data_IF_689520751230
#
_entry.id   IF_689520751230
#
_cell.length_a   1.000
_cell.length_b   1.000
_cell.length_c   1.000
_cell.angle_alpha   90.00
_cell.angle_beta   90.00
_cell.angle_gamma   90.00
#
_symmetry.space_group_name_H-M   'P 1'
#
loop_
_entity.id
_entity.type
_entity.pdbx_description
1 polymer ?
#
# COMPACT_ATOMS: atom_id res chain seq x y z
N UNK A 1 -15.02 -15.93 -4.56
CA UNK A 1 -13.70 -15.30 -3.73
C UNK A 1 -14.53 -14.82 -2.91
N UNK A 2 -14.49 -14.45 -1.79
CA UNK A 2 -15.08 -14.22 -0.28
C UNK A 2 -14.19 -12.44 0.06
N UNK A 3 -14.79 -11.71 -0.01
CA UNK A 3 -14.12 -10.44 -0.18
C UNK A 3 -14.80 -10.07 1.38
N UNK A 4 -13.69 -9.50 2.15
CA UNK A 4 -13.86 -8.34 3.33
C UNK A 4 -13.85 -6.94 2.78
N UNK A 5 -14.78 -6.21 3.32
CA UNK A 5 -14.61 -5.02 2.37
C UNK A 5 -14.76 -4.02 4.03
N UNK A 6 -13.78 -3.03 3.93
CA UNK A 6 -13.73 -1.95 5.05
C UNK A 6 -13.66 -1.14 4.62
N UNK A 7 -14.84 -0.41 3.88
CA UNK A 7 -14.97 0.76 3.26
C UNK A 7 -14.49 2.01 4.06
N UNK A 8 -14.75 1.88 5.08
CA UNK A 8 -14.03 2.69 6.68
C UNK A 8 -14.86 4.33 7.22
N UNK A 9 -13.74 5.31 6.02
CA UNK A 9 -14.41 6.79 6.68
C UNK A 9 -14.01 7.75 5.72
N UNK A 10 -14.89 8.65 5.60
CA UNK A 10 -14.53 10.15 4.75
C UNK A 10 -14.51 9.59 3.09
N UNK A 11 -13.67 9.73 2.23
CA UNK A 11 -13.98 9.12 0.84
C UNK A 11 -14.17 7.87 0.52
N UNK A 12 -13.32 6.95 1.97
CA UNK A 12 -12.97 5.63 1.55
C UNK A 12 -14.40 5.07 1.18
N UNK A 13 -15.46 5.40 1.38
CA UNK A 13 -17.03 4.79 1.88
C UNK A 13 -17.10 5.29 -0.14
N UNK A 14 -16.86 6.49 -0.96
CA UNK A 14 -17.05 7.04 -1.86
C UNK A 14 -16.00 5.86 -3.13
N UNK A 15 -14.96 5.78 -3.09
CA UNK A 15 -14.17 5.29 -4.00
C UNK A 15 -14.11 3.75 -3.48
N UNK A 16 -14.55 2.93 -2.64
CA UNK A 16 -14.38 1.62 -2.43
C UNK A 16 -15.67 1.26 -3.09
N UNK A 17 -17.16 1.96 -3.39
CA UNK A 17 -18.03 1.69 -3.90
C UNK A 17 -17.74 1.42 -5.74
N UNK A 18 -16.82 2.42 -5.77
CA UNK A 18 -16.85 1.95 -7.53
C UNK A 18 -15.56 1.71 -7.66
N UNK A 19 -14.59 0.99 -6.84
CA UNK A 19 -13.55 -0.29 -6.60
C UNK A 19 -14.69 -1.61 -6.70
N UNK A 20 -15.57 -1.67 -6.13
CA UNK A 20 -16.63 -3.15 -5.70
C UNK A 20 -17.09 -2.78 -7.12
N UNK A 21 -17.81 -1.98 -8.15
CA UNK A 21 -18.19 -1.67 -9.43
C UNK A 21 -17.04 -2.36 -10.46
N UNK A 22 -16.39 -1.80 -10.12
CA UNK A 22 -15.05 -1.93 -11.10
C UNK A 22 -14.56 -3.61 -11.11
N UNK A 23 -14.41 -4.30 -9.69
CA UNK A 23 -14.67 -5.71 -9.46
C UNK A 23 -15.45 -6.47 -10.22
N UNK A 24 -16.72 -6.24 -10.00
CA UNK A 24 -18.03 -6.93 -10.59
C UNK A 24 -17.83 -6.90 -11.73
N UNK A 25 -17.28 -5.67 -12.43
CA UNK A 25 -17.61 -5.69 -13.95
C UNK A 25 -16.38 -6.56 -14.43
N UNK A 26 -15.56 -6.36 -14.05
CA UNK A 26 -14.15 -7.83 -15.01
C UNK A 26 -14.60 -9.01 -13.92
N UNK A 27 -15.25 -9.41 -13.26
CA UNK A 27 -15.33 -10.69 -12.61
C UNK A 27 -16.23 -11.56 -13.44
N UNK A 28 -17.36 -10.81 -14.02
CA UNK A 28 -18.74 -11.25 -14.89
C UNK A 28 -19.73 -12.32 -14.28
N UNK A 29 -19.59 -13.09 -14.43
CA UNK A 29 -20.32 -13.86 -13.93
C UNK A 29 -19.37 -14.80 -12.62
N UNK A 30 -18.37 -14.47 -12.52
CA UNK A 30 -17.19 -15.17 -11.05
C UNK A 30 -18.49 -14.81 -9.90
N UNK A 31 -18.72 -15.89 -9.01
CA UNK A 31 -19.74 -15.35 -7.84
C UNK A 31 -18.03 -14.39 -6.33
N UNK A 32 -18.54 -13.31 -6.30
CA UNK A 32 -17.39 -12.68 -5.53
C UNK A 32 -18.88 -12.17 -3.92
N UNK A 33 -18.40 -12.98 -3.48
CA UNK A 33 -19.05 -12.78 -1.90
C UNK A 33 -18.43 -11.53 -0.88
N UNK A 34 -19.64 -10.69 -0.94
CA UNK A 34 -18.56 -9.66 -0.59
C UNK A 34 -19.64 -9.11 1.21
N UNK A 35 -18.66 -9.62 2.13
CA UNK A 35 -18.83 -9.21 3.67
C UNK A 35 -18.10 -7.62 4.18
N UNK A 36 -19.10 -6.79 4.50
CA UNK A 36 -19.06 -5.47 4.85
C UNK A 36 -18.76 -5.46 6.99
N UNK A 37 -17.95 -4.76 6.56
CA UNK A 37 -17.34 -4.79 7.75
C UNK A 37 -16.96 -2.70 8.09
N UNK A 38 -18.03 -2.53 9.33
CA UNK A 38 -17.77 -1.33 9.95
C UNK A 38 -17.18 -1.26 10.71
N UNK A 39 -15.65 -0.53 10.52
CA UNK A 39 -14.44 -0.54 11.12
C UNK A 39 -13.95 0.88 10.53
N UNK A 40 -13.49 1.67 11.93
CA UNK A 40 -13.45 2.96 11.58
C UNK A 40 -13.81 4.23 12.55
N UNK A 41 -13.52 5.60 12.39
CA UNK A 41 -14.19 6.62 12.87
C UNK A 41 -15.57 6.26 13.40
N UNK A 42 -16.73 6.62 12.29
CA UNK A 42 -17.91 5.93 12.66
C UNK A 42 -18.14 4.98 13.66
N UNK A 43 -17.80 3.80 13.94
CA UNK A 43 -17.88 2.72 14.61
C UNK A 43 -17.57 3.20 16.15
N UNK A 44 -16.10 3.87 16.07
CA UNK A 44 -15.58 4.21 17.46
C UNK A 44 -16.48 5.72 18.04
N UNK A 45 -16.81 6.22 17.03
CA UNK A 45 -17.48 7.64 17.70
C UNK A 45 -18.89 6.62 18.55
N UNK A 46 -19.37 5.71 17.61
CA UNK A 46 -20.94 4.82 18.28
C UNK A 46 -20.83 4.96 19.11
N UNK A 47 -19.22 3.44 19.88
CA UNK A 47 -19.79 2.77 21.02
C UNK A 47 -17.96 2.65 21.33
N UNK A 48 -17.49 3.50 21.07
CA UNK A 48 -15.75 3.16 21.64
C UNK A 48 -15.08 2.17 20.79
N UNK A 49 -15.65 0.67 20.33
CA UNK A 49 -15.27 0.22 19.92
C UNK A 49 -14.37 0.45 18.62
N UNK A 50 -12.92 0.01 18.55
CA UNK A 50 -11.79 -0.05 17.50
C UNK A 50 -12.19 -1.67 16.40
N UNK A 51 -10.79 -2.14 16.67
CA UNK A 51 -10.75 -3.64 16.31
C UNK A 51 -11.09 -4.31 17.35
N UNK A 52 -11.85 -5.66 17.14
CA UNK A 52 -12.17 -6.81 18.21
C UNK A 52 -11.69 -8.16 17.38
N UNK A 53 -11.53 -8.98 18.62
CA UNK A 53 -11.15 -10.23 18.21
C UNK A 53 -12.15 -10.86 17.62
N UNK A 54 -13.31 -10.72 17.45
CA UNK A 54 -14.41 -11.49 16.86
C UNK A 54 -13.99 -11.41 15.03
N UNK A 55 -13.86 -9.96 14.96
CA UNK A 55 -13.89 -8.84 14.02
C UNK A 55 -12.62 -9.29 13.06
N UNK A 56 -11.10 -9.91 13.92
CA UNK A 56 -10.09 -10.07 13.29
C UNK A 56 -10.66 -12.36 13.11
N UNK A 57 -11.03 -12.18 13.44
CA UNK A 57 -11.49 -14.28 13.52
C UNK A 57 -12.47 -14.40 12.13
N UNK A 58 -13.58 -13.25 12.01
CA UNK A 58 -14.41 -13.18 10.72
C UNK A 58 -13.25 -12.63 9.46
N UNK A 59 -12.26 -11.73 9.62
CA UNK A 59 -11.68 -11.26 8.56
C UNK A 59 -10.95 -12.50 8.24
N UNK A 60 -9.55 -13.38 8.81
CA UNK A 60 -9.43 -14.49 8.76
C UNK A 60 -10.33 -15.78 7.66
N UNK A 61 -11.40 -15.36 7.61
CA UNK A 61 -12.75 -16.15 6.74
C UNK A 61 -12.55 -16.10 5.27
N UNK A 62 -12.20 -14.13 4.97
CA UNK A 62 -12.10 -14.31 3.92
C UNK A 62 -10.58 -14.62 2.84
N UNK A 63 -10.87 -14.61 1.45
CA UNK A 63 -10.06 -14.97 0.27
C UNK A 63 -8.69 -13.10 0.67
N UNK A 64 -9.18 -11.76 0.73
CA UNK A 64 -8.53 -10.88 0.49
C UNK A 64 -9.59 -9.71 1.42
N UNK A 65 -8.72 -9.08 2.01
CA UNK A 65 -9.63 -7.36 2.25
C UNK A 65 -9.10 -6.10 1.51
N UNK A 66 -10.16 -5.28 0.97
CA UNK A 66 -10.59 -4.53 0.31
C UNK A 66 -10.44 -3.08 1.11
N UNK A 67 -9.55 -2.74 1.46
CA UNK A 67 -10.14 -1.43 2.52
C UNK A 67 -10.09 -0.09 1.46
N UNK A 68 -11.13 1.12 2.06
CA UNK A 68 -10.96 2.58 1.46
C UNK A 68 -9.85 3.73 1.80
N UNK A 69 -10.17 3.96 3.27
CA UNK A 69 -9.52 4.75 4.40
C UNK A 69 -9.86 5.14 5.47
N UNK A 70 -8.77 4.83 6.14
CA UNK A 70 -9.25 5.29 7.86
C UNK A 70 -9.18 6.33 8.45
N UNK A 71 -9.48 7.24 9.31
CA UNK A 71 -9.33 8.12 9.95
C UNK A 71 -10.37 9.55 9.70
N UNK A 72 -10.60 10.23 11.20
CA UNK A 72 -11.13 11.62 11.04
C UNK A 72 -10.93 12.31 12.02
N UNK A 73 -9.71 13.17 11.51
CA UNK A 73 -8.76 14.00 12.24
C UNK A 73 -9.33 15.40 13.11
N UNK A 74 -10.57 15.73 12.25
CA UNK A 74 -11.60 16.54 12.85
C UNK A 74 -12.39 15.99 14.27
N UNK A 75 -12.48 14.65 14.93
CA UNK A 75 -13.27 13.94 15.63
C UNK A 75 -12.74 12.61 16.49
N UNK A 76 -11.74 12.41 15.83
CA UNK A 76 -10.78 11.18 16.43
C UNK A 76 -9.22 11.53 16.66
N UNK A 77 -8.53 11.57 18.34
CA UNK A 77 -7.41 12.22 18.19
C UNK A 77 -6.55 10.95 17.67
N UNK A 78 -5.32 11.84 17.00
CA UNK A 78 -3.88 11.20 15.89
C UNK A 78 -3.72 9.85 17.60
N UNK A 79 -3.44 9.11 16.71
CA UNK A 79 -3.07 7.70 17.18
C UNK A 79 -4.19 6.90 17.80
N UNK A 80 -5.04 7.19 17.77
CA UNK A 80 -6.74 6.30 18.25
C UNK A 80 -6.67 5.13 17.16
N UNK A 81 -6.89 5.62 15.58
CA UNK A 81 -7.50 4.57 14.81
C UNK A 81 -6.14 3.74 14.17
N UNK A 82 -4.86 4.79 14.09
CA UNK A 82 -3.40 4.22 13.76
C UNK A 82 -3.31 3.21 14.74
N UNK A 83 -3.09 3.50 15.75
CA UNK A 83 -2.54 2.43 16.70
C UNK A 83 -3.73 1.39 17.36
N UNK A 84 -4.97 1.69 17.10
CA UNK A 84 -6.00 0.57 17.51
C UNK A 84 -6.92 0.04 16.55
N UNK A 85 -6.71 -0.09 15.41
CA UNK A 85 -6.92 -0.46 14.16
C UNK A 85 -6.25 -0.41 13.13
N UNK A 86 -5.43 0.00 12.51
CA UNK A 86 -4.64 -0.47 11.47
C UNK A 86 -3.56 -1.10 11.78
N UNK A 87 -2.88 -0.39 12.61
CA UNK A 87 -1.21 -1.10 12.86
C UNK A 87 -1.99 -2.37 13.59
N UNK A 88 -2.70 -2.42 14.15
CA UNK A 88 -3.22 -4.25 15.05
C UNK A 88 -3.80 -5.18 13.94
N UNK A 89 -4.36 -4.58 12.89
CA UNK A 89 -4.94 -5.21 11.41
C UNK A 89 -3.54 -5.89 11.15
N UNK A 90 -2.30 -5.06 10.67
CA UNK A 90 -1.04 -5.26 9.96
C UNK A 90 -0.57 -6.52 10.41
N UNK A 91 -0.09 -6.12 12.05
CA UNK A 91 0.54 -7.15 12.82
C UNK A 91 0.05 -8.68 12.81
N UNK A 92 -1.45 -8.43 13.57
CA UNK A 92 -2.31 -9.78 13.59
C UNK A 92 -2.18 -10.52 12.71
N UNK A 93 -2.65 -9.71 11.08
CA UNK A 93 -2.67 -10.91 10.16
C UNK A 93 -1.27 -10.61 9.64
N UNK A 94 -0.35 -10.53 10.20
CA UNK A 94 1.23 -10.83 9.50
C UNK A 94 1.46 -10.29 8.66
N UNK A 95 0.67 -9.00 8.38
CA UNK A 95 0.84 -8.34 6.66
C UNK A 95 2.66 -7.30 6.66
N UNK A 96 3.32 -8.19 7.09
CA UNK A 96 5.27 -7.99 6.46
C UNK A 96 5.34 -7.11 5.51
N UNK A 97 4.77 -7.10 4.30
CA UNK A 97 4.63 -6.24 3.47
C UNK A 97 3.78 -5.38 2.81
N UNK A 98 4.14 -4.15 2.99
CA UNK A 98 3.55 -3.11 2.26
C UNK A 98 4.08 -3.06 0.92
N UNK A 99 3.65 -3.24 -0.12
CA UNK A 99 3.51 -3.56 -1.60
C UNK A 99 2.91 -1.76 -2.24
N UNK A 100 4.06 -1.25 -2.86
CA UNK A 100 3.38 0.12 -3.50
C UNK A 100 3.99 0.46 -4.90
N UNK A 101 3.42 0.01 -5.65
CA UNK A 101 3.97 0.33 -6.64
C UNK A 101 3.47 1.91 -7.48
N UNK A 102 4.26 1.65 -8.45
CA UNK A 102 4.75 3.34 -8.35
C UNK A 102 5.06 3.61 -9.96
N UNK A 103 3.98 4.36 -10.56
CA UNK A 103 3.94 4.02 -12.36
C UNK A 103 3.79 5.53 -12.68
N UNK A 104 4.51 6.37 -13.43
CA UNK A 104 4.13 7.16 -13.85
C UNK A 104 3.64 6.86 -15.60
N UNK A 105 2.06 7.39 -15.62
CA UNK A 105 1.51 6.74 -17.10
C UNK A 105 1.34 7.79 -17.75
N UNK A 106 1.79 6.94 -19.23
CA UNK A 106 1.39 7.74 -20.12
C UNK A 106 0.01 8.94 -20.70
N UNK A 107 0.25 10.44 -20.79
CA UNK A 107 -0.46 10.89 -20.27
C UNK A 107 -0.83 11.60 -18.96
N UNK A 108 -0.21 11.05 -17.82
CA UNK A 108 -0.01 11.35 -17.05
C UNK A 108 0.67 12.88 -16.48
N UNK A 109 -0.10 13.66 -15.55
CA UNK A 109 1.06 14.56 -15.25
C UNK A 109 1.93 14.35 -14.23
N UNK A 110 3.03 14.85 -14.65
CA UNK A 110 3.99 14.45 -12.85
C UNK A 110 4.28 16.08 -13.05
N UNK A 111 4.89 16.30 -11.41
CA UNK A 111 5.22 17.44 -10.89
C UNK A 111 6.67 17.91 -11.27
N UNK A 112 7.12 16.68 -12.33
CA UNK A 112 9.14 17.07 -12.59
C UNK A 112 9.12 17.47 -13.77
N UNK A 113 9.72 18.42 -14.32
CA UNK A 113 9.87 18.75 -15.55
C UNK A 113 10.38 17.85 -16.88
N UNK A 114 10.87 16.67 -16.59
CA UNK A 114 11.70 15.80 -17.36
C UNK A 114 11.84 14.62 -16.95
N UNK A 115 10.50 14.07 -16.12
CA UNK A 115 10.33 13.10 -15.19
C UNK A 115 10.93 11.68 -15.71
N UNK A 116 11.45 11.44 -17.44
CA UNK A 116 11.24 10.00 -17.86
C UNK A 116 10.51 8.79 -18.07
N UNK A 117 11.12 7.68 -17.65
CA UNK A 117 10.17 6.73 -17.06
C UNK A 117 10.58 6.90 -16.19
N UNK A 118 8.84 6.26 -15.08
CA UNK A 118 9.00 6.21 -13.70
C UNK A 118 7.80 4.83 -13.75
N UNK A 119 8.54 4.04 -13.32
CA UNK A 119 8.02 2.86 -13.20
C UNK A 119 8.69 2.03 -12.00
N UNK A 120 8.81 1.76 -10.64
CA UNK A 120 9.29 0.62 -9.86
C UNK A 120 8.10 0.54 -8.60
N UNK A 121 8.74 -0.42 -8.38
CA UNK A 121 8.10 -0.82 -6.68
C UNK A 121 8.49 -0.62 -5.43
N UNK A 122 7.85 -0.28 -4.27
CA UNK A 122 8.69 -0.08 -2.97
C UNK A 122 7.88 -1.30 -2.14
N UNK A 123 8.87 -2.14 -1.66
CA UNK A 123 8.51 -3.34 -0.78
C UNK A 123 9.25 -2.61 0.70
N UNK A 124 7.69 -2.07 1.50
CA UNK A 124 8.11 -1.69 2.54
C UNK A 124 7.96 -2.83 3.75
N UNK A 125 8.66 -3.06 4.52
CA UNK A 125 8.67 -3.19 6.03
C UNK A 125 7.44 -2.82 6.75
N UNK A 126 6.60 -3.86 7.05
CA UNK A 126 5.21 -3.10 7.78
C UNK A 126 4.84 -3.63 8.86
N UNK A 127 5.54 -4.56 9.77
CA UNK A 127 5.75 -5.06 11.05
C UNK A 127 6.69 -4.70 12.20
N UNK A 128 7.75 -4.36 11.93
CA UNK A 128 8.59 -3.90 13.34
C UNK A 128 9.04 -2.40 12.77
N UNK A 129 10.55 -2.27 12.90
CA UNK A 129 11.30 -1.16 12.81
C UNK A 129 10.38 0.00 13.70
N UNK A 130 10.90 1.35 13.35
CA UNK A 130 10.19 2.52 14.66
C UNK A 130 8.23 2.61 14.71
N UNK A 131 7.99 1.82 14.03
CA UNK A 131 6.34 1.93 14.26
C UNK A 131 5.91 0.94 14.74
N UNK A 132 6.87 0.12 15.42
CA UNK A 132 6.53 -0.82 16.46
C UNK A 132 5.61 -0.48 17.46
N UNK A 133 5.91 0.81 18.21
CA UNK A 133 5.63 1.51 19.36
C UNK A 133 6.47 1.46 20.40
N UNK A 134 7.17 0.16 20.51
CA UNK A 134 8.14 0.35 21.55
C UNK A 134 8.78 1.96 21.83
N UNK A 135 9.00 2.71 22.98
CA UNK A 135 9.07 3.58 23.59
C UNK A 135 8.46 4.02 24.71
N UNK A 136 8.31 5.62 25.19
CA UNK A 136 7.83 6.20 26.06
C UNK A 136 8.14 7.54 26.58
N UNK A 137 7.55 8.03 27.52
CA UNK A 137 8.24 9.43 27.72
C UNK A 137 8.33 9.35 29.35
N UNK A 138 8.98 10.25 29.91
CA UNK A 138 9.36 10.44 31.04
C UNK A 138 8.61 12.18 31.73
N UNK A 139 8.57 12.53 32.45
CA UNK A 139 8.20 13.85 33.20
C UNK A 139 7.77 14.57 32.01
N UNK A 140 6.68 13.92 31.43
CA UNK A 140 5.45 14.89 31.06
C UNK A 140 4.99 16.31 31.72
N UNK A 141 5.45 17.45 30.85
CA UNK A 141 4.81 18.53 30.92
C UNK A 141 5.85 19.27 31.86
N UNK A 142 7.29 19.03 32.03
CA UNK A 142 8.71 19.55 32.28
C UNK A 142 9.70 19.95 31.26
N UNK A 143 10.62 21.22 31.87
CA UNK A 143 11.49 21.02 31.46
C UNK A 143 13.05 19.62 30.98
N UNK A 144 12.44 18.64 31.84
CA UNK A 144 13.37 17.43 32.22
C UNK A 144 12.53 16.55 31.05
N UNK A 145 11.50 16.68 30.25
CA UNK A 145 10.81 15.97 29.49
C UNK A 145 11.73 14.91 28.34
N UNK A 146 11.35 13.83 28.46
CA UNK A 146 12.36 12.97 27.26
C UNK A 146 10.98 12.30 26.66
N UNK A 147 11.11 11.90 25.59
CA UNK A 147 10.60 10.60 24.51
C UNK A 147 11.67 10.11 24.43
N UNK A 148 11.16 9.06 24.19
CA UNK A 148 11.86 7.85 23.11
C UNK A 148 11.53 6.85 22.32
N UNK A 149 11.36 6.77 21.31
CA UNK A 149 11.22 6.06 20.09
C UNK A 149 12.29 4.66 19.83
N UNK A 150 11.71 3.69 19.90
CA UNK A 150 13.02 2.17 19.73
C UNK A 150 12.64 1.41 18.60
N UNK A 151 13.49 2.30 17.52
CA UNK A 151 13.57 0.79 16.40
C UNK A 151 13.57 -0.38 16.55
N UNK A 152 13.40 -1.45 16.09
CA UNK A 152 13.27 -3.02 16.44
C UNK A 152 13.16 -3.92 15.27
N UNK A 153 14.24 -4.09 15.27
CA UNK A 153 14.33 -4.97 14.16
C UNK A 153 14.74 -6.24 14.11
N UNK A 154 14.56 -7.32 13.35
CA UNK A 154 14.67 -8.64 13.78
C UNK A 154 14.77 -9.21 12.49
N UNK A 155 16.23 -10.35 12.77
CA UNK A 155 16.73 -11.00 11.56
C UNK A 155 15.04 -11.65 10.64
N UNK A 156 14.12 -12.27 11.48
CA UNK A 156 13.00 -12.80 10.88
C UNK A 156 12.58 -11.84 10.04
N UNK A 157 11.97 -10.90 10.69
CA UNK A 157 11.12 -9.55 9.72
C UNK A 157 11.85 -8.58 8.69
N UNK A 158 12.81 -8.72 8.94
CA UNK A 158 13.80 -8.51 7.25
C UNK A 158 14.04 -9.29 6.18
N UNK A 159 14.51 -10.54 6.74
CA UNK A 159 14.58 -11.29 5.90
C UNK A 159 13.25 -11.80 5.02
N UNK A 160 12.32 -12.21 5.67
CA UNK A 160 11.11 -12.40 4.98
C UNK A 160 10.48 -10.83 3.80
N UNK A 161 11.08 -9.87 4.41
CA UNK A 161 10.50 -9.08 3.39
C UNK A 161 11.46 -8.72 2.31
N UNK A 162 12.99 -9.20 2.36
CA UNK A 162 13.57 -8.98 1.32
C UNK A 162 13.79 -10.00 0.62
N UNK A 163 13.21 -11.32 0.80
CA UNK A 163 13.06 -12.46 0.04
C UNK A 163 11.80 -11.81 -0.97
N UNK A 164 10.79 -11.50 -0.32
CA UNK A 164 9.29 -10.90 -1.41
C UNK A 164 10.10 -10.24 -2.37
N UNK A 165 10.72 -8.82 -2.14
CA UNK A 165 11.26 -7.98 -2.53
C UNK A 165 12.24 -9.00 -3.72
N UNK A 166 12.94 -9.60 -3.66
CA UNK A 166 14.02 -10.40 -4.27
C UNK A 166 13.11 -10.97 -5.74
N UNK A 167 11.93 -11.62 -4.92
CA UNK A 167 10.91 -12.69 -6.08
C UNK A 167 10.52 -11.58 -6.42
N UNK A 168 10.04 -10.28 -6.27
CA UNK A 168 9.16 -9.43 -7.22
C UNK A 168 10.31 -8.46 -8.24
N UNK A 169 12.11 -8.55 -7.78
CA UNK A 169 12.42 -8.36 -8.42
C UNK A 169 13.02 -9.42 -9.88
N UNK A 170 13.11 -10.54 -9.31
CA UNK A 170 13.22 -11.70 -10.57
C UNK A 170 12.13 -11.91 -11.38
N UNK A 171 11.12 -10.92 -11.60
CA UNK A 171 9.69 -11.57 -11.94
C UNK A 171 9.60 -9.44 -12.72
N UNK A 172 10.65 -8.62 -12.77
CA UNK A 172 11.17 -7.69 -13.15
C UNK A 172 12.60 -6.90 -13.81
N UNK A 173 12.83 -6.34 -13.83
CA UNK A 173 14.03 -5.96 -14.57
C UNK A 173 14.92 -6.72 -13.85
N UNK A 174 15.10 -7.02 -12.60
CA UNK A 174 16.02 -7.84 -12.01
C UNK A 174 17.16 -6.88 -11.52
N UNK A 175 16.29 -6.12 -10.54
CA UNK A 175 16.84 -5.14 -9.97
C UNK A 175 16.72 -4.74 -8.28
N UNK A 176 17.35 -4.79 -7.84
CA UNK A 176 16.57 -4.38 -6.34
C UNK A 176 17.45 -3.04 -5.47
N UNK A 177 17.36 -2.21 -5.15
CA UNK A 177 18.16 -1.22 -4.54
C UNK A 177 17.15 -1.26 -2.69
N UNK A 178 18.17 -1.79 -1.69
CA UNK A 178 18.22 -1.52 -0.43
C UNK A 178 18.26 -0.34 -0.04
N UNK A 179 16.98 0.53 0.30
CA UNK A 179 17.34 2.24 0.61
C UNK A 179 17.27 2.00 2.53
N UNK A 180 18.72 2.35 2.91
CA UNK A 180 18.30 2.45 4.36
C UNK A 180 19.32 4.01 4.77
N UNK A 181 19.71 3.88 6.47
CA UNK A 181 21.11 4.35 6.26
C UNK A 181 22.03 4.09 7.29
N UNK A 182 22.81 2.71 6.52
CA UNK A 182 23.76 2.12 7.51
C UNK A 182 25.39 3.13 7.92
N UNK A 183 25.21 3.70 7.41
CA UNK A 183 26.48 4.44 8.19
C UNK A 183 25.98 5.42 9.34
N UNK A 184 24.61 5.65 10.02
CA UNK A 184 24.44 5.84 11.01
C UNK A 184 23.55 5.11 12.12
N UNK A 185 22.74 4.31 11.13
CA UNK A 185 21.99 3.31 11.97
C UNK A 185 22.78 1.71 11.79
N UNK A 186 23.87 1.72 12.27
CA UNK A 186 24.73 0.83 12.27
C UNK A 186 24.33 -0.88 12.45
N UNK A 187 23.45 -0.48 13.84
CA UNK A 187 22.59 -1.65 13.96
C UNK A 187 21.89 -2.11 13.12
N UNK A 188 20.84 -1.48 12.97
CA UNK A 188 19.25 -2.04 11.67
C UNK A 188 19.84 -1.65 10.70
N UNK A 189 21.01 -1.37 10.03
CA UNK A 189 21.43 -0.81 9.13
C UNK A 189 22.57 -2.24 8.34
N UNK A 190 23.00 -2.23 9.45
CA UNK A 190 23.75 -3.61 9.21
C UNK A 190 23.30 -4.84 9.42
N UNK A 191 22.01 -4.61 9.62
CA UNK A 191 21.34 -5.82 9.92
C UNK A 191 20.60 -6.22 8.24
N UNK A 192 19.88 -4.98 8.17
CA UNK A 192 19.50 -5.14 6.65
C UNK A 192 20.21 -5.37 5.38
N UNK A 193 21.66 -5.01 5.26
CA UNK A 193 22.79 -5.09 4.56
C UNK A 193 22.93 -6.43 4.40
N UNK A 194 22.96 -6.88 5.89
CA UNK A 194 23.40 -8.86 6.11
C UNK A 194 22.02 -9.49 5.52
N UNK A 195 20.79 -8.56 5.51
CA UNK A 195 19.44 -10.12 4.78
C UNK A 195 19.33 -9.79 3.10
N UNK A 196 19.98 -8.56 2.88
CA UNK A 196 19.88 -8.09 1.37
C UNK A 196 21.43 -9.46 0.92
N UNK A 197 22.30 -9.51 1.80
CA UNK A 197 23.46 -10.27 0.79
C UNK A 197 23.41 -11.56 1.13
N UNK A 198 22.46 -12.18 2.16
CA UNK A 198 22.37 -13.61 2.84
C UNK A 198 21.31 -14.28 1.77
N UNK A 199 20.47 -13.67 1.29
CA UNK A 199 19.24 -13.58 0.39
C UNK A 199 19.85 -13.74 -1.08
N UNK A 200 20.35 -12.66 -0.92
CA UNK A 200 20.71 -12.11 -2.82
C UNK A 200 21.68 -13.19 -3.55
N UNK A 201 21.97 -13.96 -2.29
CA UNK A 201 23.32 -15.64 -3.00
C UNK A 201 22.47 -16.31 -3.15
N UNK A 202 20.92 -16.32 -2.94
CA UNK A 202 19.89 -17.08 -3.84
C UNK A 202 19.86 -16.51 -5.06
N UNK A 203 19.15 -15.48 -5.66
CA UNK A 203 19.05 -14.62 -6.59
C UNK A 203 19.93 -13.99 -6.95
N UNK A 204 21.29 -14.81 -7.98
CA UNK A 204 22.08 -14.72 -8.90
C UNK A 204 21.90 -13.48 -9.45
N UNK A 205 20.92 -13.73 -10.44
CA UNK A 205 20.69 -12.80 -11.56
C UNK A 205 20.22 -11.48 -11.38
N UNK A 206 19.92 -11.09 -10.27
CA UNK A 206 19.02 -9.61 -9.48
C UNK A 206 20.35 -9.01 -9.24
N UNK A 207 20.49 -8.23 -10.11
CA UNK A 207 21.67 -6.54 -9.67
C UNK A 207 21.10 -6.09 -8.49
N UNK A 208 21.89 -6.19 -7.29
CA UNK A 208 21.46 -5.51 -5.94
C UNK A 208 22.49 -4.18 -5.64
N UNK A 209 21.81 -3.06 -5.67
CA UNK A 209 21.62 -1.60 -5.37
C UNK A 209 21.97 -0.86 -3.70
N UNK A 210 22.49 -0.36 -3.71
CA UNK A 210 22.41 0.14 -2.37
C UNK A 210 22.28 1.71 -2.54
N UNK A 211 21.06 2.31 -1.25
CA UNK A 211 20.86 3.70 -1.39
C UNK A 211 20.93 4.32 -0.41
N UNK A 212 22.00 5.02 0.33
CA UNK A 212 21.14 5.69 1.53
C UNK A 212 19.81 6.65 1.30
N UNK A 213 19.20 7.04 2.38
CA UNK A 213 17.60 7.21 2.48
C UNK A 213 17.45 8.55 1.55
N UNK A 214 18.59 9.27 2.47
CA UNK A 214 18.59 10.93 1.55
C UNK A 214 19.04 11.15 -0.08
N UNK A 215 20.23 9.94 -0.11
CA UNK A 215 20.33 9.92 -1.96
C UNK A 215 18.92 9.22 -2.11
N UNK A 216 18.01 8.67 -1.63
CA UNK A 216 17.39 7.43 -2.41
C UNK A 216 16.20 8.84 -2.62
N UNK A 217 16.39 9.86 -1.86
CA UNK A 217 14.85 10.81 -1.78
C UNK A 217 15.49 12.08 -2.95
N UNK A 218 16.86 12.08 -3.30
CA UNK A 218 17.49 12.82 -4.14
C UNK A 218 16.92 12.22 -5.94
N UNK A 219 17.37 10.83 -5.83
CA UNK A 219 17.40 10.32 -7.01
C UNK A 219 15.89 10.25 -7.11
N UNK A 220 14.65 9.98 -6.32
CA UNK A 220 13.28 10.01 -7.14
C UNK A 220 12.61 11.20 -7.42
N UNK A 221 13.29 12.39 -7.10
CA UNK A 221 13.30 13.60 -7.96
C UNK A 221 13.70 13.68 -9.45
N UNK A 222 15.59 13.69 -9.12
CA UNK A 222 16.28 13.85 -10.03
C UNK A 222 16.86 13.03 -11.41
N UNK A 223 16.11 10.84 -11.29
CA UNK A 223 16.66 10.13 -11.84
C UNK A 223 15.73 9.10 -11.36
N UNK A 224 14.46 9.18 -11.38
CA UNK A 224 13.00 7.95 -10.75
C UNK A 224 13.48 6.70 -11.66
N UNK A 225 14.07 6.86 -12.91
CA UNK A 225 14.11 5.74 -14.36
C UNK A 225 15.06 4.48 -13.27
N UNK A 226 15.88 5.19 -12.64
CA UNK A 226 16.90 4.19 -11.48
C UNK A 226 16.53 3.01 -11.51
N UNK A 227 15.28 3.14 -9.92
CA UNK A 227 14.65 2.51 -9.44
C UNK A 227 13.78 1.33 -10.17
N UNK A 228 13.83 -0.12 -9.71
CA UNK A 228 13.03 -1.05 -10.36
C UNK A 228 12.23 -1.72 -9.26
N UNK A 229 12.90 -2.40 -7.98
CA UNK A 229 12.22 -2.62 -6.73
C UNK A 229 13.17 -1.96 -5.56
N UNK A 230 12.60 -0.90 -5.22
CA UNK A 230 13.00 -1.02 -3.54
C UNK A 230 12.51 -1.35 -2.55
N UNK A 231 13.56 -2.17 -1.50
CA UNK A 231 12.74 -2.57 -0.41
C UNK A 231 13.46 -1.52 0.64
N UNK A 232 12.99 -1.54 1.74
CA UNK A 232 13.08 -0.62 3.11
C UNK A 232 12.47 -1.27 4.12
N UNK A 233 13.13 -0.36 5.09
CA UNK A 233 12.52 -0.04 6.73
C UNK A 233 11.05 0.45 6.62
N UNK A 234 10.45 -0.01 7.75
CA UNK A 234 9.38 0.80 7.83
C UNK A 234 8.91 2.17 7.79
N UNK A 235 9.49 3.04 8.03
CA UNK A 235 9.83 4.46 8.47
C UNK A 235 10.49 5.05 6.98
N UNK A 236 11.46 4.56 6.60
CA UNK A 236 11.90 5.27 5.26
C UNK A 236 10.94 4.47 3.98
N UNK A 237 10.11 3.40 3.98
CA UNK A 237 8.97 3.07 3.14
C UNK A 237 8.03 3.75 3.12
N UNK A 238 7.45 4.81 4.52
CA UNK A 238 6.28 5.65 4.54
C UNK A 238 6.87 6.75 3.89
N UNK A 239 8.16 7.31 4.05
CA UNK A 239 8.42 8.63 3.18
C UNK A 239 8.58 8.14 1.70
N UNK A 240 8.84 7.41 1.52
CA UNK A 240 9.42 7.35 -0.41
C UNK A 240 8.46 6.84 -1.07
N UNK A 241 7.59 6.25 -0.31
CA UNK A 241 6.14 5.87 -1.17
C UNK A 241 5.09 6.94 -1.18
N UNK A 242 5.27 7.81 -0.48
CA UNK A 242 4.45 9.36 -0.34
C UNK A 242 5.32 9.94 -1.82
N UNK A 243 6.51 10.15 -1.80
CA UNK A 243 7.67 10.80 -2.93
C UNK A 243 7.15 10.15 -4.27
N UNK A 244 7.28 9.10 -3.73
CA UNK A 244 7.09 8.09 -5.47
C UNK A 244 5.21 8.40 -5.65
N UNK A 245 4.52 8.14 -5.30
CA UNK A 245 3.16 8.85 -5.48
C UNK A 245 3.09 10.01 -5.82
N UNK A 246 3.81 11.15 -5.20
CA UNK A 246 3.82 12.54 -6.17
C UNK A 246 4.64 12.49 -7.42
N UNK A 247 5.40 11.75 -7.46
CA UNK A 247 6.12 12.11 -8.64
C UNK A 247 6.24 11.67 -10.26
N UNK A 248 4.67 10.63 -9.85
CA UNK A 248 4.17 9.64 -10.92
C UNK A 248 2.82 10.74 -11.00
N UNK A 249 2.89 11.70 -10.32
CA UNK A 249 1.67 12.62 -10.73
C UNK A 249 0.33 12.44 -9.97
N UNK A 250 0.20 11.77 -8.26
CA UNK A 250 -0.11 12.46 -7.63
C UNK A 250 -0.59 10.91 -6.52
N UNK A 251 -1.16 11.22 -5.21
CA UNK A 251 -1.59 9.94 -4.24
C UNK A 251 -2.31 9.60 -4.62
N UNK A 252 -3.62 10.01 -6.06
CA UNK A 252 -5.07 9.24 -6.40
C UNK A 252 -4.73 8.36 -6.78
N UNK A 253 -3.72 8.19 -7.75
CA UNK A 253 -3.17 6.71 -8.60
C UNK A 253 -2.28 5.83 -8.02
N UNK A 254 -1.79 6.05 -6.72
CA UNK A 254 -1.02 5.21 -5.92
C UNK A 254 -2.30 3.76 -5.10
N UNK A 255 -1.54 2.83 -5.47
CA UNK A 255 -2.33 1.38 -4.90
C UNK A 255 -1.58 1.11 -3.87
N UNK A 256 -2.23 0.25 -2.88
CA UNK A 256 -1.31 -0.31 -1.69
C UNK A 256 -1.97 -1.66 -1.97
N UNK A 257 -1.08 -2.54 -1.30
CA UNK A 257 -1.12 -4.19 -0.53
C UNK A 257 -0.41 -4.09 0.44
N UNK A 258 -1.05 -4.70 1.46
CA UNK A 258 -0.32 -5.06 2.79
C UNK A 258 -0.77 -6.41 2.90
N UNK A 259 0.54 -7.14 2.67
CA UNK A 259 0.36 -8.74 2.50
C UNK A 259 0.93 -9.71 3.51
N UNK A 260 0.73 -10.62 3.43
CA UNK A 260 1.19 -12.09 4.77
C UNK A 260 1.68 -12.68 3.19
N UNK A 261 3.43 -12.51 3.34
CA UNK A 261 3.82 -13.28 2.51
C UNK A 261 3.83 -14.82 2.66
N UNK A 262 3.23 -14.93 3.67
CA UNK A 262 3.09 -16.77 4.07
C UNK A 262 1.65 -17.06 3.56
N UNK A 263 0.69 -15.88 3.40
CA UNK A 263 -0.45 -16.39 2.49
C UNK A 263 -1.39 -17.36 3.97
N UNK A 264 -0.85 -17.17 4.98
CA UNK A 264 -1.90 -17.79 5.93
C UNK A 264 -3.10 -16.97 6.39
N UNK A 265 -2.92 -15.57 6.54
CA UNK A 265 -4.30 -14.57 6.68
C UNK A 265 -4.39 -13.69 5.13
N UNK A 266 -5.23 -13.13 5.16
CA UNK A 266 -6.21 -12.07 3.88
C UNK A 266 -5.09 -11.05 3.72
N UNK A 267 -4.48 -11.56 3.17
CA UNK A 267 -3.91 -9.67 2.20
C UNK A 267 -5.19 -8.81 2.31
N UNK A 268 -4.66 -7.33 2.34
CA UNK A 268 -5.46 -6.06 2.58
C UNK A 268 -4.80 -5.35 1.20
N UNK A 269 -6.04 -4.91 0.66
CA UNK A 269 -5.69 -3.62 -0.41
C UNK A 269 -5.99 -2.81 -0.38
N UNK A 270 -5.51 -1.31 -0.69
CA UNK A 270 -5.82 -0.38 0.05
C UNK A 270 -5.65 1.30 -0.91
N UNK A 271 -6.19 1.91 -1.33
CA UNK A 271 -5.93 3.30 -2.21
C UNK A 271 -4.69 3.74 -1.02
N UNK A 272 -3.60 4.80 -1.47
CA UNK A 272 -2.37 5.29 -0.54
C UNK A 272 -3.09 6.35 0.06
N UNK A 273 -3.85 7.02 -0.60
CA UNK A 273 -4.60 8.58 0.02
C UNK A 273 -5.32 8.50 1.51
N UNK A 274 -5.31 9.04 2.46
CA UNK A 274 -6.07 9.35 3.73
C UNK A 274 -7.57 9.48 3.32
N UNK A 275 -8.31 9.37 4.38
CA UNK A 275 -10.12 9.76 3.85
C UNK A 275 -10.24 10.69 3.77
N UNK A 276 -9.56 12.10 3.02
CA UNK A 276 -9.73 13.42 2.62
C UNK A 276 -11.10 13.76 3.27
N UNK A 277 -11.14 14.40 4.62
CA UNK A 277 -12.77 14.66 5.46
C UNK A 277 -12.84 15.99 5.29
N UNK A 278 -12.36 17.13 4.23
CA UNK A 278 -12.48 18.40 3.21
C UNK A 278 -13.39 18.25 2.26
N UNK A 279 -12.99 16.80 1.23
CA UNK A 279 -13.90 16.65 0.05
C UNK A 279 -14.95 15.07 0.47
N UNK A 280 -15.14 14.64 1.52
CA UNK A 280 -15.71 13.26 1.96
C UNK A 280 -17.29 13.69 1.52
N UNK A 281 -17.96 12.70 0.91
CA UNK A 281 -19.99 12.58 0.19
C UNK A 281 -19.97 14.29 -0.62
N UNK A 282 -18.75 14.63 -1.33
CA UNK A 282 -19.10 15.89 -2.47
C UNK A 282 -18.88 14.85 -3.37
N UNK A 283 -18.63 13.53 -3.33
CA UNK A 283 -18.54 12.67 -5.04
C UNK A 283 -17.53 13.84 -6.18
N UNK A 284 -16.31 13.97 -5.52
CA UNK A 284 -15.20 14.78 -6.36
C UNK A 284 -14.04 13.90 -6.06
N UNK A 285 -14.11 12.80 -4.85
CA UNK A 285 -12.70 12.25 -5.14
C UNK A 285 -12.31 11.07 -6.15
N UNK A 286 -11.06 11.23 -6.74
CA UNK A 286 -10.97 10.41 -7.72
C UNK A 286 -10.37 8.37 -7.22
N UNK A 287 -11.83 7.75 -7.82
CA UNK A 287 -11.46 6.38 -7.37
C UNK A 287 -10.79 5.66 -7.98
N UNK A 288 -9.89 6.11 -8.82
CA UNK A 288 -8.65 5.35 -9.25
C UNK A 288 -7.49 4.55 -8.77
N UNK A 289 -7.10 4.93 -7.76
CA UNK A 289 -6.48 4.23 -6.59
C UNK A 289 -6.89 3.01 -5.81
N UNK A 290 -7.96 3.47 -4.93
CA UNK A 290 -8.62 2.19 -5.04
C UNK A 290 -9.19 1.00 -5.95
N UNK A 291 -9.25 1.34 -7.23
CA UNK A 291 -9.67 0.50 -8.33
C UNK A 291 -8.59 0.35 -8.53
N UNK A 292 -7.06 0.52 -8.93
CA UNK A 292 -5.82 -0.29 -8.76
C UNK A 292 -5.30 -1.24 -7.71
N UNK A 293 -5.97 -0.66 -6.09
CA UNK A 293 -5.78 -1.70 -5.41
C UNK A 293 -6.23 -2.95 -5.38
N UNK A 294 -7.73 -2.87 -5.97
CA UNK A 294 -8.35 -4.13 -6.84
C UNK A 294 -7.65 -4.84 -7.75
N UNK A 295 -7.05 -4.32 -8.77
CA UNK A 295 -6.18 -5.13 -9.62
C UNK A 295 -4.45 -5.99 -8.72
N UNK A 296 -4.00 -4.80 -7.75
CA UNK A 296 -3.32 -5.67 -6.88
C UNK A 296 -3.97 -7.19 -6.07
N UNK A 297 -4.75 -6.76 -5.82
CA UNK A 297 -5.63 -7.68 -5.29
C UNK A 297 -6.28 -9.04 -6.20
N UNK A 298 -6.58 -9.06 -7.30
CA UNK A 298 -6.35 -10.00 -8.18
C UNK A 298 -5.31 -10.89 -8.27
N UNK A 299 -4.61 -9.42 -9.09
CA UNK A 299 -3.48 -10.25 -8.81
C UNK A 299 -2.15 -10.89 -7.68
N UNK A 300 -2.55 -10.49 -6.80
CA UNK A 300 -2.08 -11.35 -5.46
C UNK A 300 -2.98 -12.71 -5.44
N UNK A 301 -4.40 -12.75 -5.98
CA UNK A 301 -4.98 -14.35 -5.75
C UNK A 301 -5.06 -15.25 -7.07
N UNK A 302 -3.79 -14.46 -7.76
CA UNK A 302 -3.78 -15.32 -9.05
C UNK A 302 -2.48 -16.50 -8.67
N UNK A 303 -1.79 -15.84 -7.85
CA UNK A 303 -0.56 -16.73 -7.22
C UNK A 303 0.29 -17.36 -8.45
N UNK A 304 1.46 -18.39 -8.32
CA UNK A 304 2.03 -18.66 -8.83
C UNK A 304 1.39 -19.66 -9.97
N UNK A 305 0.59 -20.95 -9.69
CA UNK A 305 0.02 -21.85 -10.04
C UNK A 305 -1.22 -21.61 -9.74
N UNK A 306 -2.32 -21.01 -9.93
CA UNK A 306 -3.48 -20.97 -8.90
C UNK A 306 -4.46 -21.69 -10.48
N UNK A 307 -5.58 -22.39 -10.37
CA UNK A 307 -6.41 -22.92 -11.66
C UNK A 307 -7.43 -21.12 -12.51
N UNK A 308 -7.17 -20.28 -11.83
CA UNK A 308 -7.34 -18.77 -11.93
C UNK A 308 -6.70 -17.83 -12.11
N UNK A 309 -4.97 -18.19 -12.43
CA UNK A 309 -4.27 -17.49 -11.81
C UNK A 309 -4.53 -16.67 -13.06
N UNK A 310 -4.19 -17.08 -14.42
CA UNK A 310 -4.25 -16.20 -16.01
C UNK A 310 -5.47 -15.16 -15.89
N UNK A 311 -6.38 -15.86 -15.18
CA UNK A 311 -7.76 -14.91 -15.63
C UNK A 311 -7.38 -14.27 -14.55
N UNK A 312 -7.06 -14.01 -13.38
CA UNK A 312 -7.40 -12.97 -12.20
C UNK A 312 -6.08 -11.87 -13.05
N UNK A 313 -4.88 -12.47 -13.47
CA UNK A 313 -4.06 -11.68 -14.13
C UNK A 313 -4.26 -10.28 -15.63
N UNK A 314 -5.38 -11.49 -16.07
CA UNK A 314 -5.96 -10.73 -17.64
C UNK A 314 -7.04 -10.04 -17.07
N UNK A 315 -7.13 -10.20 -15.72
CA UNK A 315 -8.49 -8.87 -14.92
C UNK A 315 -7.71 -7.90 -14.59
N UNK A 316 -7.37 -7.95 -13.63
CA UNK A 316 -6.07 -7.32 -13.14
C UNK A 316 -5.73 -6.16 -14.22
N UNK A 317 -4.39 -7.00 -15.39
CA UNK A 317 -4.28 -5.63 -16.69
C UNK A 317 -5.20 -5.10 -16.89
N UNK A 318 -6.65 -5.52 -17.23
CA UNK A 318 -7.74 -4.74 -17.98
C UNK A 318 -8.38 -3.85 -17.37
N UNK A 319 -8.05 -3.76 -15.71
CA UNK A 319 -8.55 -2.74 -14.39
C UNK A 319 -7.14 -1.85 -15.21
N UNK A 320 -6.26 -2.53 -14.75
CA UNK A 320 -4.61 -1.02 -15.37
C UNK A 320 -4.91 -0.23 -16.06
N UNK A 321 -5.14 -0.91 -17.54
CA UNK A 321 -5.56 -0.36 -19.07
C UNK A 321 -6.48 0.42 -19.06
N UNK A 322 -7.83 0.26 -18.43
CA UNK A 322 -9.19 1.10 -17.97
C UNK A 322 -8.59 2.43 -17.01
N UNK A 323 -7.90 2.40 -16.39
CA UNK A 323 -7.60 3.31 -15.44
C UNK A 323 -7.08 4.16 -15.97
N UNK A 324 -5.72 3.70 -16.79
CA UNK A 324 -4.94 4.34 -17.50
C UNK A 324 -5.62 4.89 -19.14
N UNK A 325 -6.38 4.45 -19.48
CA UNK A 325 -7.15 5.23 -20.51
C UNK A 325 -7.68 6.47 -20.03
N UNK A 326 -8.88 6.05 -18.80
CA UNK A 326 -9.27 7.25 -17.77
C UNK A 326 -8.80 8.18 -17.75
N UNK A 327 -7.60 7.94 -17.09
CA UNK A 327 -6.48 9.09 -16.49
C UNK A 327 -5.45 10.03 -17.47
N UNK A 328 -5.42 9.42 -18.84
CA UNK A 328 -4.96 10.04 -19.83
C UNK A 328 -5.68 10.45 -20.70
N UNK A 329 -7.14 10.58 -20.62
CA UNK A 329 -8.18 11.46 -21.16
C UNK A 329 -8.50 12.53 -20.66
N UNK A 330 -7.96 12.79 -19.28
CA UNK A 330 -8.55 13.98 -18.72
C UNK A 330 -7.86 15.29 -19.60
N UNK A 331 -9.25 16.43 -19.41
CA UNK A 331 -9.15 17.42 -20.08
C UNK A 331 -8.53 18.29 -19.03
N UNK A 332 -8.30 18.02 -17.58
CA UNK A 332 -8.67 18.93 -16.55
C UNK A 332 -10.44 19.68 -16.19
N UNK A 333 -11.15 18.71 -16.95
CA UNK A 333 -12.38 18.98 -15.99
C UNK A 333 -12.45 18.30 -15.06
N UNK A 334 -13.46 18.59 -14.24
CA UNK A 334 -13.56 18.31 -12.39
C UNK A 334 -13.67 16.98 -12.87
N UNK A 335 -13.40 16.24 -11.85
CA UNK A 335 -13.65 14.89 -11.34
C UNK A 335 -14.80 14.90 -10.98
N UNK A 336 -15.55 13.50 -11.21
CA UNK A 336 -17.01 13.28 -10.33
C UNK A 336 -16.63 12.06 -10.03
N UNK A 337 -16.69 11.52 -9.18
CA UNK A 337 -16.32 9.70 -8.47
C UNK A 337 -16.91 8.70 -9.66
N UNK A 338 -18.41 9.05 -9.44
CA UNK A 338 -19.27 8.00 -10.11
C UNK A 338 -18.57 7.83 -11.40
N UNK A 339 -18.71 9.14 -12.02
CA UNK A 339 -18.78 9.14 -13.72
C UNK A 339 -17.47 8.57 -14.13
N UNK A 340 -16.10 8.59 -12.89
CA UNK A 340 -14.83 7.82 -13.40
C UNK A 340 -15.08 6.43 -13.04
N UNK A 341 -15.76 6.29 -12.23
CA UNK A 341 -15.60 4.60 -11.83
C UNK A 341 -16.86 3.88 -12.92
N UNK A 342 -17.84 4.76 -13.45
CA UNK A 342 -18.51 4.43 -14.44
C UNK A 342 -17.60 4.08 -15.90
N UNK A 343 -16.88 4.89 -16.03
CA UNK A 343 -15.93 4.98 -17.24
C UNK A 343 -15.34 3.56 -17.43
N UNK A 344 -14.36 3.42 -16.17
CA UNK A 344 -13.58 2.38 -15.92
C UNK A 344 -14.17 1.10 -16.01
N UNK A 345 -15.63 1.23 -15.37
CA UNK A 345 -16.16 -0.01 -15.34
C UNK A 345 -16.84 -0.48 -16.78
N UNK A 346 -17.25 0.74 -17.75
CA UNK A 346 -17.85 0.05 -18.43
C UNK A 346 -16.42 -0.11 -20.12
N UNK A 347 -15.31 -0.03 -19.40
CA UNK A 347 -13.85 -0.25 -19.74
C UNK A 347 -13.32 -1.85 -20.15
N UNK A 348 -13.84 -2.20 -18.83
CA UNK A 348 -12.99 -3.65 -18.15
C UNK A 348 -14.07 -4.94 -18.63
N UNK A 349 -15.45 -4.60 -19.08
CA UNK A 349 -16.78 -5.66 -19.31
C UNK A 349 -16.51 -5.84 -20.92
#
# INVERSE_FOLDING_TARGET
>A
MKLAVIAGDGIGTEVTAEALKVLEAVTGDETVEVTDFDLGARRYLRNGELLTDADLSSLREHDAILLGAIGDPRTVPAGVLERGLLLPLRFTLDHAVNLRPAKLYPGSSSPLTHPGEIDFVVVREGTEGLYCGNGGTLRVGTDHEVASEVSQNTWYGVERVVRDAFGRAQERSRRLTLVHKTNVLVNAGGLWARAVETVGAEFPDVTVDYCHIDAATIYMVTDPGRFDVIVTDNLFGDILTDLAGAVTGGIGLAASGNIDPSRRSPSMFEPVHGSAPDIAGQGIADPCAAILSVALLLRHLAGDEGENAELRNTQADAIEAAVLAEAGSRDGSPVRTVDVGDRVAAAVR
#
